data_IF_947002667331
#
_entry.id   IF_947002667331
#
_cell.length_a   1.000
_cell.length_b   1.000
_cell.length_c   1.000
_cell.angle_alpha   90.00
_cell.angle_beta   90.00
_cell.angle_gamma   90.00
#
_symmetry.space_group_name_H-M   'P 1'
#
loop_
_entity.id
_entity.type
_entity.pdbx_description
1 polymer ?
#
# COMPACT_ATOMS: atom_id res chain seq x y z
N UNK A 1 -10.61 9.92 6.55
CA UNK A 1 -10.51 9.06 7.45
C UNK A 1 -9.80 7.25 6.74
N UNK A 2 -10.32 7.24 5.73
CA UNK A 2 -9.97 6.02 4.67
C UNK A 2 -8.14 5.61 4.61
N UNK A 3 -7.70 7.01 4.11
CA UNK A 3 -5.83 6.56 4.38
C UNK A 3 -5.30 6.16 5.59
N UNK A 4 -6.06 7.08 6.79
CA UNK A 4 -5.47 6.37 8.16
C UNK A 4 -5.53 4.87 8.53
N UNK A 5 -7.14 4.54 8.20
CA UNK A 5 -7.20 3.14 8.47
C UNK A 5 -5.92 2.26 7.51
N UNK A 6 -5.61 2.39 5.93
CA UNK A 6 -4.76 1.87 5.49
C UNK A 6 -3.32 1.85 5.72
N UNK A 7 -2.90 3.04 6.70
CA UNK A 7 -1.46 3.34 7.09
C UNK A 7 -1.55 2.33 8.29
N UNK A 8 -2.86 2.20 9.60
CA UNK A 8 -2.64 1.44 10.32
C UNK A 8 -2.55 -0.56 9.97
N UNK A 9 -3.19 -0.33 9.00
CA UNK A 9 -3.20 -1.66 8.29
C UNK A 9 -1.69 -2.27 7.67
N UNK A 10 -1.23 -1.07 7.34
CA UNK A 10 0.61 -1.13 6.71
C UNK A 10 1.16 -1.66 8.15
N UNK A 11 1.16 -0.63 8.88
CA UNK A 11 2.27 -0.70 9.88
C UNK A 11 1.81 -2.24 10.74
N UNK A 12 0.72 -2.83 10.82
CA UNK A 12 0.44 -4.21 11.63
C UNK A 12 0.94 -5.25 10.44
N UNK A 13 0.93 -5.06 9.41
CA UNK A 13 1.49 -5.99 7.97
C UNK A 13 3.08 -6.47 8.26
N UNK A 14 3.78 -4.79 8.34
CA UNK A 14 5.53 -4.68 8.77
C UNK A 14 5.64 -5.54 10.27
N UNK A 15 4.71 -5.44 11.47
CA UNK A 15 5.05 -6.17 12.29
C UNK A 15 4.97 -7.16 12.43
N UNK A 16 3.57 -7.84 11.81
CA UNK A 16 3.59 -8.88 11.78
C UNK A 16 4.63 -10.45 10.85
N UNK A 17 5.00 -9.70 10.04
CA UNK A 17 5.87 -10.06 8.59
C UNK A 17 7.90 -9.97 9.31
N UNK A 18 7.69 -9.03 10.00
CA UNK A 18 9.14 -8.88 11.45
C UNK A 18 8.76 -9.72 12.06
N UNK A 19 7.51 -10.15 12.92
CA UNK A 19 7.76 -10.94 13.95
C UNK A 19 8.00 -12.63 13.51
N UNK A 20 7.83 -12.79 12.20
CA UNK A 20 8.01 -14.18 11.34
C UNK A 20 9.12 -14.08 10.29
N UNK A 21 10.34 -12.98 10.13
CA UNK A 21 11.16 -13.07 9.56
C UNK A 21 11.95 -13.94 9.47
N UNK A 22 12.39 -14.56 10.95
CA UNK A 22 13.64 -16.04 10.98
C UNK A 22 12.99 -17.22 10.12
N UNK A 23 12.00 -16.70 10.33
CA UNK A 23 10.88 -18.66 9.39
C UNK A 23 10.44 -18.00 7.91
N UNK A 24 10.36 -17.02 7.58
CA UNK A 24 9.43 -17.08 6.19
C UNK A 24 11.06 -17.23 5.21
N UNK A 25 10.72 -18.05 4.50
CA UNK A 25 11.51 -18.21 3.34
C UNK A 25 11.28 -16.96 2.07
N UNK A 26 12.80 -16.66 0.87
CA UNK A 26 12.65 -15.44 0.56
C UNK A 26 11.30 -15.08 -0.01
N UNK A 27 10.35 -16.33 -0.61
CA UNK A 27 9.36 -16.04 -1.61
C UNK A 27 7.79 -15.06 -0.78
N UNK A 28 7.77 -15.74 0.10
CA UNK A 28 7.05 -15.48 1.47
C UNK A 28 7.64 -13.46 1.90
N UNK A 29 8.74 -13.64 2.04
CA UNK A 29 9.27 -12.07 2.15
C UNK A 29 8.96 -11.22 1.45
N UNK A 30 9.14 -11.73 -0.08
CA UNK A 30 8.82 -10.79 -1.25
C UNK A 30 7.14 -10.87 -1.56
N UNK A 31 6.48 -11.50 -1.78
CA UNK A 31 5.44 -11.69 -1.45
C UNK A 31 4.72 -10.42 -0.70
N UNK A 32 5.13 -10.36 1.06
CA UNK A 32 4.68 -9.75 1.73
C UNK A 32 5.05 -7.64 1.73
N UNK A 33 6.39 -7.83 1.20
CA UNK A 33 6.21 -6.36 0.77
C UNK A 33 5.86 -5.85 -0.03
N UNK A 34 6.53 -6.70 -1.79
CA UNK A 34 6.17 -6.24 -2.95
C UNK A 34 4.72 -6.09 -3.67
N UNK A 35 3.29 -6.86 -2.63
CA UNK A 35 2.13 -6.93 -2.91
C UNK A 35 1.85 -5.62 -2.35
N UNK A 36 1.87 -5.25 -1.39
CA UNK A 36 1.36 -3.88 -0.44
C UNK A 36 1.82 -2.73 -1.90
N UNK A 37 3.50 -2.94 -1.70
CA UNK A 37 3.67 -1.66 -2.13
C UNK A 37 3.26 -1.45 -3.82
N UNK A 38 2.90 -2.33 -4.58
CA UNK A 38 1.83 -2.45 -5.88
C UNK A 38 0.58 -1.73 -5.64
N UNK A 39 -0.09 -2.30 -4.80
CA UNK A 39 -1.13 -1.92 -4.45
C UNK A 39 -1.05 -0.38 -4.05
N UNK A 40 -0.47 -0.33 -2.92
CA UNK A 40 -0.01 1.63 -2.41
C UNK A 40 0.08 2.39 -3.61
N UNK A 41 0.85 2.17 -5.05
CA UNK A 41 1.60 2.58 -5.83
C UNK A 41 0.18 2.89 -6.77
N UNK A 42 -0.46 1.68 -6.82
CA UNK A 42 -1.83 2.06 -7.95
C UNK A 42 -2.55 2.65 -7.52
N UNK A 43 -3.19 2.60 -5.90
CA UNK A 43 -4.14 3.93 -5.39
C UNK A 43 -3.68 4.69 -5.42
N UNK A 44 -2.07 5.39 -5.40
CA UNK A 44 -1.61 6.64 -5.30
C UNK A 44 -1.59 7.46 -6.86
N UNK A 45 -1.51 6.64 -7.93
CA UNK A 45 -1.59 6.92 -9.07
C UNK A 45 -3.04 7.11 -9.31
N UNK A 46 -3.90 6.34 -8.87
CA UNK A 46 -5.14 6.48 -9.36
C UNK A 46 -5.89 7.55 -8.99
N UNK A 47 -5.60 8.27 -7.28
CA UNK A 47 -5.81 9.35 -6.91
C UNK A 47 -5.40 10.68 -7.38
N UNK A 48 -3.60 10.30 -8.31
CA UNK A 48 -3.73 11.24 -8.56
C UNK A 48 -3.81 11.78 -10.01
N UNK A 49 -4.13 10.91 -10.43
CA UNK A 49 -5.34 10.59 -11.82
C UNK A 49 -6.31 11.36 -11.96
N UNK A 50 -6.95 11.21 -10.44
CA UNK A 50 -8.84 11.65 -10.24
C UNK A 50 -8.61 13.14 -10.26
N UNK A 51 -7.50 13.73 -9.34
CA UNK A 51 -7.26 15.09 -9.04
C UNK A 51 -7.28 15.88 -10.15
N UNK A 52 -6.36 15.42 -11.11
CA UNK A 52 -6.72 16.31 -12.37
C UNK A 52 -7.51 15.98 -13.37
N UNK A 53 -8.63 15.14 -13.22
CA UNK A 53 -9.88 15.09 -14.07
C UNK A 53 -10.88 16.37 -13.37
N UNK A 54 -10.56 16.33 -11.82
CA UNK A 54 -11.53 17.23 -11.02
C UNK A 54 -11.26 18.37 -11.42
N UNK A 55 -9.85 18.76 -11.87
CA UNK A 55 -9.14 20.29 -11.69
C UNK A 55 -9.53 20.73 -13.10
N UNK A 56 -10.26 19.92 -14.56
CA UNK A 56 -10.21 20.10 -15.25
C UNK A 56 -12.10 20.06 -15.75
N UNK A 57 -12.16 19.77 -15.21
CA UNK A 57 -14.39 20.12 -14.59
C UNK A 57 -14.31 21.41 -14.35
N UNK A 58 -13.36 21.79 -13.14
CA UNK A 58 -13.94 23.08 -12.72
C UNK A 58 -13.49 24.63 -13.77
N UNK A 59 -13.10 23.91 -14.69
CA UNK A 59 -12.70 25.17 -15.64
C UNK A 59 -13.76 25.30 -16.68
#
# INVERSE_FOLDING_TARGET
MSVFVNFILIALDILVVGLKYDTMNFVEFSVAFIVPVLLMSTYVAYGAKQDNIDIIKQQ
#
